data_IF_989102817687
#
_entry.id   IF_989102817687
#
_cell.length_a   1.000
_cell.length_b   1.000
_cell.length_c   1.000
_cell.angle_alpha   90.00
_cell.angle_beta   90.00
_cell.angle_gamma   90.00
#
_symmetry.space_group_name_H-M   'P 1'
#
loop_
_entity.id
_entity.type
_entity.pdbx_description
1 polymer ?
#
# COMPACT_ATOMS: atom_id res chain seq x y z
N UNK A 1 -12.29 -22.42 1.96
CA UNK A 1 -11.24 -21.14 1.90
C UNK A 1 -11.20 -20.41 0.21
N UNK A 2 -11.54 -19.04 0.50
CA UNK A 2 -10.92 -18.65 -0.94
C UNK A 2 -9.67 -18.82 -1.87
N UNK A 3 -9.26 -18.93 -2.44
CA UNK A 3 -7.81 -19.11 -2.86
C UNK A 3 -7.25 -17.66 -3.39
N UNK A 4 -5.88 -17.37 -2.88
CA UNK A 4 -5.64 -15.76 -3.17
C UNK A 4 -5.73 -15.59 -4.56
N UNK A 5 -6.14 -14.37 -5.13
CA UNK A 5 -6.14 -14.06 -6.29
C UNK A 5 -5.46 -13.10 -7.00
N UNK A 6 -4.36 -13.47 -7.54
CA UNK A 6 -3.50 -12.54 -8.11
C UNK A 6 -3.79 -12.29 -9.91
N UNK A 7 -3.47 -10.65 -10.42
CA UNK A 7 -3.53 -10.36 -11.11
C UNK A 7 -1.92 -10.06 -11.87
N UNK A 8 -1.71 -10.58 -12.89
CA UNK A 8 -0.13 -10.70 -13.48
C UNK A 8 -0.49 -9.76 -14.67
N UNK A 9 0.20 -8.46 -14.97
CA UNK A 9 0.37 -7.82 -16.30
C UNK A 9 1.38 -7.84 -16.35
N UNK A 10 2.05 -8.23 -17.87
CA UNK A 10 3.00 -8.24 -18.00
C UNK A 10 3.24 -8.52 -19.92
N UNK A 11 3.98 -7.54 -20.38
CA UNK A 11 3.54 -7.45 -21.80
C UNK A 11 4.30 -8.25 -22.85
N UNK A 12 5.50 -9.02 -21.98
CA UNK A 12 6.58 -10.04 -22.84
C UNK A 12 5.92 -11.52 -22.50
N UNK A 13 5.32 -12.39 -23.67
CA UNK A 13 4.72 -13.61 -23.32
C UNK A 13 5.07 -14.50 -22.88
N UNK A 14 6.69 -14.59 -22.90
CA UNK A 14 7.24 -15.83 -22.51
C UNK A 14 7.36 -15.41 -20.73
N UNK A 15 8.01 -14.50 -20.34
CA UNK A 15 7.74 -14.18 -18.89
C UNK A 15 6.71 -14.24 -18.36
N UNK A 16 5.25 -13.82 -18.90
CA UNK A 16 4.04 -13.72 -18.74
C UNK A 16 3.93 -15.54 -18.47
N UNK A 17 4.46 -16.67 -19.38
CA UNK A 17 3.66 -17.59 -19.21
C UNK A 17 4.13 -18.43 -18.49
N UNK A 18 5.70 -18.04 -18.06
CA UNK A 18 6.92 -18.54 -16.64
C UNK A 18 5.96 -18.34 -15.25
N UNK A 19 6.11 -16.64 -15.57
CA UNK A 19 5.68 -16.42 -14.21
C UNK A 19 4.28 -17.22 -13.41
N UNK A 20 3.08 -17.55 -14.56
CA UNK A 20 2.08 -17.83 -14.58
C UNK A 20 1.81 -19.42 -13.97
N UNK A 21 2.83 -20.11 -15.07
CA UNK A 21 2.86 -21.65 -14.54
C UNK A 21 3.00 -21.59 -12.92
N UNK A 22 4.52 -21.00 -12.98
CA UNK A 22 5.07 -20.92 -11.43
C UNK A 22 4.28 -20.44 -9.94
N UNK A 23 3.39 -19.58 -10.41
CA UNK A 23 2.20 -18.76 -9.69
C UNK A 23 0.98 -19.86 -9.05
N UNK A 24 0.67 -20.16 -10.38
CA UNK A 24 -0.68 -21.64 -10.31
C UNK A 24 0.33 -22.87 -9.74
N UNK A 25 1.67 -23.22 -10.00
CA UNK A 25 2.12 -24.33 -9.09
C UNK A 25 2.12 -23.86 -7.15
N UNK A 26 1.63 -23.34 -7.78
CA UNK A 26 2.19 -22.42 -5.54
C UNK A 26 0.46 -22.48 -5.31
N UNK A 27 -0.62 -22.82 -5.97
CA UNK A 27 -1.90 -22.71 -5.47
C UNK A 27 -2.34 -22.08 -5.44
N UNK A 28 -2.33 -21.07 -5.99
CA UNK A 28 -2.58 -19.25 -6.19
C UNK A 28 -3.70 -19.01 -7.51
N UNK A 29 -4.58 -18.57 -7.75
CA UNK A 29 -5.56 -18.71 -8.29
C UNK A 29 -5.14 -16.69 -9.41
N UNK A 30 -5.33 -17.12 -10.69
CA UNK A 30 -3.82 -15.79 -11.34
C UNK A 30 -5.14 -15.79 -12.56
N UNK A 31 -5.21 -14.42 -13.07
CA UNK A 31 -5.02 -14.03 -14.45
C UNK A 31 -4.32 -12.79 -14.93
N UNK A 32 -3.88 -13.59 -16.04
CA UNK A 32 -2.96 -13.23 -16.69
C UNK A 32 -3.09 -11.89 -17.55
N UNK A 33 -2.58 -10.90 -17.68
CA UNK A 33 -3.13 -10.11 -19.11
C UNK A 33 -1.95 -8.95 -19.66
N UNK A 34 -1.74 -8.64 -20.90
CA UNK A 34 -0.98 -7.88 -21.55
C UNK A 34 -0.43 -6.64 -21.37
N UNK A 35 -1.62 -6.03 -20.83
CA UNK A 35 -1.37 -4.51 -20.77
C UNK A 35 -2.53 -4.22 -19.33
N UNK A 36 -2.11 -2.92 -18.98
CA UNK A 36 -2.52 -2.31 -18.00
C UNK A 36 -4.36 -1.47 -18.13
N UNK A 37 -4.55 -1.67 -19.70
CA UNK A 37 -6.04 -1.49 -19.70
C UNK A 37 -6.88 -2.68 -19.86
N UNK A 38 -6.47 -3.34 -20.31
CA UNK A 38 -6.59 -4.63 -20.44
C UNK A 38 -7.31 -5.19 -18.69
N UNK A 39 -6.29 -4.84 -17.61
CA UNK A 39 -5.78 -5.43 -16.24
C UNK A 39 -7.37 -4.37 -15.36
N UNK A 40 -7.23 -3.04 -16.18
CA UNK A 40 -8.50 -1.92 -15.52
C UNK A 40 -10.04 -2.18 -15.94
N UNK A 41 -10.09 -2.95 -17.25
CA UNK A 41 -11.42 -3.43 -17.71
C UNK A 41 -11.64 -4.60 -16.93
N UNK A 42 -11.21 -5.36 -16.62
CA UNK A 42 -11.61 -6.34 -15.86
C UNK A 42 -11.33 -6.53 -14.32
N UNK A 43 -10.62 -5.61 -13.72
CA UNK A 43 -10.48 -5.10 -12.61
C UNK A 43 -12.04 -5.61 -11.27
N UNK A 44 -12.99 -4.49 -11.71
CA UNK A 44 -13.93 -4.16 -10.97
C UNK A 44 -15.31 -5.65 -11.20
N UNK A 45 -15.13 -6.63 -12.06
CA UNK A 45 -15.57 -7.78 -12.23
C UNK A 45 -14.82 -8.89 -11.73
N UNK A 46 -13.56 -9.16 -11.37
CA UNK A 46 -12.97 -9.87 -10.17
C UNK A 46 -12.26 -9.11 -10.24
N UNK A 47 -11.95 -8.93 -8.55
CA UNK A 47 -11.40 -8.01 -7.57
C UNK A 47 -10.15 -8.98 -7.40
N UNK A 48 -9.04 -8.96 -6.97
CA UNK A 48 -7.61 -9.45 -7.07
C UNK A 48 -7.22 -8.95 -5.61
N UNK A 49 -7.00 -9.89 -5.15
CA UNK A 49 -6.05 -9.86 -3.53
C UNK A 49 -4.58 -8.90 -3.88
N UNK A 50 -3.86 -9.05 -4.90
CA UNK A 50 -2.67 -8.34 -5.13
C UNK A 50 -2.86 -8.63 -6.76
N UNK A 51 -1.99 -7.39 -7.40
CA UNK A 51 -1.57 -6.69 -8.52
C UNK A 51 -0.26 -7.17 -8.71
N UNK A 52 0.39 -8.08 -9.64
CA UNK A 52 2.08 -8.05 -9.83
C UNK A 52 2.13 -7.26 -11.24
N UNK A 53 2.67 -5.80 -11.52
CA UNK A 53 2.39 -4.67 -12.70
C UNK A 53 3.57 -4.76 -13.13
N UNK A 54 4.07 -5.04 -14.42
CA UNK A 54 5.07 -4.27 -15.06
C UNK A 54 5.01 -2.80 -15.34
N UNK A 55 5.93 -2.45 -14.95
CA UNK A 55 6.19 -0.57 -15.41
C UNK A 55 6.32 -0.47 -16.75
N UNK A 56 7.18 -1.03 -17.39
CA UNK A 56 7.55 -0.73 -18.67
C UNK A 56 6.24 -1.39 -19.70
N UNK A 57 4.88 -1.66 -19.23
CA UNK A 57 4.00 -1.98 -20.19
C UNK A 57 3.57 -0.90 -21.70
N UNK A 58 3.22 -1.53 -23.22
CA UNK A 58 2.96 -0.76 -23.93
C UNK A 58 1.52 0.23 -23.61
N UNK A 59 1.54 1.37 -23.84
CA UNK A 59 0.14 2.43 -23.59
C UNK A 59 0.65 3.39 -22.43
N UNK A 60 -0.80 2.27 -21.40
CA UNK A 60 -0.70 3.36 -20.22
C UNK A 60 0.87 2.24 -19.37
N UNK A 61 1.30 3.04 -18.71
CA UNK A 61 2.71 2.58 -17.73
C UNK A 61 2.12 2.17 -16.33
N UNK A 62 2.82 1.11 -15.82
CA UNK A 62 2.39 0.18 -14.70
C UNK A 62 2.18 1.54 -13.50
N UNK A 63 2.89 2.49 -13.97
CA UNK A 63 3.07 3.76 -12.41
C UNK A 63 2.03 4.16 -12.61
N UNK A 64 1.26 4.66 -14.16
CA UNK A 64 0.07 5.29 -14.00
C UNK A 64 -1.00 4.73 -13.97
N UNK A 65 -1.02 3.82 -14.29
CA UNK A 65 -2.25 2.23 -13.91
C UNK A 65 -2.31 2.17 -12.23
N UNK A 66 -1.06 2.00 -11.64
CA UNK A 66 -1.37 2.41 -10.14
C UNK A 66 -1.73 3.58 -9.82
N UNK A 67 -1.02 4.81 -9.91
CA UNK A 67 -1.64 6.29 -9.91
C UNK A 67 -3.14 6.50 -10.28
N UNK A 68 -3.71 5.86 -11.09
CA UNK A 68 -5.17 6.09 -11.17
C UNK A 68 -6.29 4.83 -10.74
N UNK A 69 -5.73 3.85 -10.29
CA UNK A 69 -6.12 3.14 -9.08
C UNK A 69 -6.41 3.34 -7.33
N UNK A 70 -5.07 4.00 -7.43
CA UNK A 70 -5.44 4.58 -6.01
C UNK A 70 -6.07 5.71 -6.18
N UNK A 71 -5.84 6.49 -7.13
CA UNK A 71 -7.28 8.02 -7.01
C UNK A 71 -8.56 7.27 -7.16
N UNK A 72 -8.72 6.08 -7.69
CA UNK A 72 -9.90 5.46 -8.04
C UNK A 72 -10.28 5.32 -6.31
N UNK A 73 -9.64 5.03 -5.82
CA UNK A 73 -9.38 4.55 -4.29
C UNK A 73 -9.90 3.08 -3.81
N UNK A 74 -8.87 2.55 -5.01
CA UNK A 74 -9.17 1.22 -5.12
C UNK A 74 -7.69 0.94 -4.16
N UNK A 75 -7.87 0.24 -3.02
CA UNK A 75 -6.93 -0.01 -2.25
C UNK A 75 -6.07 -1.42 -2.41
N UNK A 76 -6.06 -2.37 -3.51
CA UNK A 76 -5.67 -3.31 -4.01
C UNK A 76 -3.86 -3.29 -3.75
N UNK A 77 -3.51 -4.50 -3.14
CA UNK A 77 -1.91 -4.22 -2.90
C UNK A 77 -1.58 -4.56 -4.63
N UNK A 78 -0.07 -3.78 -4.65
CA UNK A 78 0.39 -3.97 -5.85
C UNK A 78 1.95 -3.84 -5.83
N UNK A 79 2.37 -4.71 -6.04
CA UNK A 79 4.23 -4.78 -6.52
C UNK A 79 3.98 -4.35 -7.90
N UNK A 80 5.07 -3.57 -8.45
CA UNK A 80 5.63 -3.19 -9.11
C UNK A 80 6.88 -3.91 -9.92
N UNK A 81 7.01 -4.22 -10.98
CA UNK A 81 8.21 -5.40 -11.68
C UNK A 81 8.58 -4.12 -11.85
N UNK A 82 10.01 -3.86 -12.29
CA UNK A 82 10.50 -3.00 -13.02
C UNK A 82 11.99 -3.58 -13.56
N UNK A 83 12.69 -2.84 -14.51
CA UNK A 83 13.88 -3.58 -15.62
C UNK A 83 14.77 -1.96 -15.31
N UNK A 84 14.40 -0.76 -14.70
CA UNK A 84 15.17 0.55 -14.08
C UNK A 84 15.74 -0.22 -13.01
N UNK A 85 16.95 -0.34 -12.44
CA UNK A 85 17.73 -0.22 -11.26
C UNK A 85 17.86 1.27 -10.81
N UNK A 86 17.15 2.24 -11.17
CA UNK A 86 17.19 4.00 -10.61
C UNK A 86 16.55 3.90 -9.57
N UNK A 87 16.89 3.95 -8.40
CA UNK A 87 16.84 4.35 -7.60
C UNK A 87 15.34 5.37 -7.40
N UNK A 88 15.31 6.50 -8.39
CA UNK A 88 14.35 7.11 -8.96
C UNK A 88 13.29 6.84 -8.95
N UNK A 89 13.10 5.60 -9.85
CA UNK A 89 11.85 4.71 -10.66
C UNK A 89 11.34 3.82 -9.11
N UNK A 90 12.11 3.40 -8.13
CA UNK A 90 11.42 2.89 -6.98
C UNK A 90 10.76 3.95 -6.11
N UNK A 91 11.74 4.81 -5.69
CA UNK A 91 10.68 6.67 -4.94
C UNK A 91 9.68 6.71 -6.13
N UNK A 92 9.21 7.03 -7.59
CA UNK A 92 8.64 7.28 -7.68
C UNK A 92 7.27 6.32 -7.93
N UNK A 93 7.91 4.97 -8.05
CA UNK A 93 6.64 3.94 -7.73
C UNK A 93 6.04 3.86 -6.33
N UNK A 94 6.79 3.84 -5.24
CA UNK A 94 6.15 3.78 -3.93
C UNK A 94 5.17 5.58 -3.84
N UNK A 95 5.93 6.13 -4.02
CA UNK A 95 5.21 7.53 -3.89
C UNK A 95 3.93 7.30 -5.02
N UNK A 96 3.58 6.56 -5.63
CA UNK A 96 2.90 6.23 -6.34
C UNK A 96 1.61 5.35 -5.89
N UNK A 97 1.90 5.17 -4.62
CA UNK A 97 1.26 4.20 -4.34
C UNK A 97 1.27 2.85 -3.88
N UNK A 98 2.22 2.39 -4.94
CA UNK A 98 2.66 0.60 -4.97
C UNK A 98 3.03 0.48 -3.27
N UNK A 99 2.65 -0.96 -3.11
CA UNK A 99 3.10 -1.44 -1.89
C UNK A 99 4.23 -2.15 -1.86
N UNK A 100 5.00 -2.54 -2.71
CA UNK A 100 6.28 -3.18 -2.96
C UNK A 100 6.74 -3.10 -4.45
N UNK A 101 8.08 -3.12 -4.72
CA UNK A 101 8.79 -3.45 -6.03
C UNK A 101 9.73 -4.38 -6.25
N UNK A 102 10.00 -4.98 -7.30
CA UNK A 102 11.03 -5.70 -7.38
C UNK A 102 11.72 -4.99 -8.95
N UNK A 103 13.33 -5.74 -8.90
CA UNK A 103 13.77 -5.41 -9.93
C UNK A 103 13.91 -6.21 -10.54
N UNK A 104 13.72 -6.25 -12.00
CA UNK A 104 13.88 -7.18 -13.47
C UNK A 104 15.25 -7.03 -13.36
N UNK A 105 16.67 -8.30 -13.43
CA UNK A 105 16.29 -9.95 -13.87
C UNK A 105 15.56 -10.55 -11.85
N UNK A 106 14.79 -10.58 -11.53
CA UNK A 106 14.64 -11.50 -10.45
C UNK A 106 13.82 -13.09 -10.83
N UNK A 107 14.03 -13.45 -9.51
CA UNK A 107 14.03 -14.88 -9.41
C UNK A 107 12.33 -15.21 -8.71
N UNK A 108 11.74 -16.23 -9.36
CA UNK A 108 9.94 -16.29 -9.43
C UNK A 108 10.39 -16.59 -7.52
N UNK A 109 10.78 -17.28 -7.25
CA UNK A 109 11.16 -17.75 -5.63
C UNK A 109 10.86 -16.40 -4.94
N UNK A 110 11.82 -15.05 -5.52
CA UNK A 110 11.99 -13.86 -4.56
C UNK A 110 10.56 -13.07 -4.92
N UNK A 111 9.87 -13.06 -6.24
CA UNK A 111 8.41 -12.41 -6.47
C UNK A 111 7.11 -13.09 -5.71
N UNK A 112 7.56 -14.68 -5.20
CA UNK A 112 6.87 -15.12 -4.26
C UNK A 112 7.10 -14.26 -2.92
N UNK A 113 7.78 -14.79 -2.59
CA UNK A 113 8.39 -14.46 -1.09
C UNK A 113 7.66 -12.88 -1.11
N UNK A 114 7.77 -12.23 -1.88
CA UNK A 114 7.14 -10.52 -1.64
C UNK A 114 5.87 -10.46 -1.89
N UNK A 115 5.09 -11.11 -2.93
CA UNK A 115 3.69 -11.20 -2.99
C UNK A 115 2.97 -11.63 -1.17
N UNK A 116 3.95 -12.57 -0.78
CA UNK A 116 3.36 -13.37 0.45
C UNK A 116 3.52 -12.56 1.24
N UNK A 117 4.32 -11.77 1.71
CA UNK A 117 4.33 -10.66 2.23
C UNK A 117 3.72 -9.39 2.36
N UNK A 118 3.39 -9.21 1.67
CA UNK A 118 1.94 -7.87 0.84
C UNK A 118 1.05 -8.69 1.22
N UNK A 119 0.70 -9.59 0.86
CA UNK A 119 -0.60 -10.32 1.37
C UNK A 119 -0.99 -10.38 2.48
N UNK A 120 0.04 -10.94 3.39
CA UNK A 120 0.18 -11.35 4.88
C UNK A 120 -0.45 -9.52 5.68
N UNK A 121 0.22 -8.87 5.65
CA UNK A 121 0.15 -7.83 5.58
C UNK A 121 -1.46 -7.22 5.42
N UNK A 122 -1.85 -7.55 4.24
CA UNK A 122 -3.11 -7.43 3.34
C UNK A 122 -4.28 -7.96 4.56
N UNK A 123 -4.22 -9.15 5.03
CA UNK A 123 -5.07 -10.39 5.59
C UNK A 123 -5.70 -9.59 6.89
N UNK A 124 -6.43 -9.40 7.19
CA UNK A 124 -6.87 -8.97 8.44
C UNK A 124 -7.19 -10.10 8.82
N UNK A 125 -7.05 -10.32 10.27
CA UNK A 125 -7.42 -11.40 10.76
C UNK A 125 -9.31 -11.04 11.14
N UNK A 126 -9.56 -12.37 10.90
CA UNK A 126 -11.38 -12.57 11.33
C UNK A 126 -11.07 -12.11 12.49
N UNK A 127 -11.22 -11.08 13.13
CA UNK A 127 -11.58 -10.82 14.43
C UNK A 127 -13.24 -10.93 14.77
N UNK A 128 -13.64 -11.76 15.52
CA UNK A 128 -15.35 -11.82 16.03
C UNK A 128 -15.64 -10.28 16.30
N UNK A 129 -17.16 -10.23 15.33
CA UNK A 129 -18.10 -9.01 15.62
C UNK A 129 -17.68 -8.27 16.94
N UNK A 130 -17.31 -8.11 17.85
CA UNK A 130 -17.09 -7.28 19.58
C UNK A 130 -15.91 -6.27 19.33
N UNK A 131 -15.39 -6.41 18.06
CA UNK A 131 -14.13 -4.90 17.98
C UNK A 131 -15.00 -3.49 17.55
N UNK A 132 -15.98 -3.50 17.41
CA UNK A 132 -16.31 -2.04 17.24
C UNK A 132 -15.90 -1.25 18.57
N UNK A 133 -15.49 -1.99 19.08
CA UNK A 133 -15.03 -0.50 20.23
C UNK A 133 -13.88 -0.44 20.51
N UNK A 134 -12.83 -0.37 19.21
CA UNK A 134 -11.05 -0.25 19.30
C UNK A 134 -11.30 1.06 17.76
N UNK A 135 -12.20 1.60 17.93
CA UNK A 135 -11.87 2.47 16.92
C UNK A 135 -11.13 3.97 17.36
N UNK A 136 -10.25 4.45 16.89
CA UNK A 136 -9.43 5.32 16.96
C UNK A 136 -9.88 6.51 16.41
N UNK A 137 -10.17 7.85 17.07
CA UNK A 137 -11.04 8.87 16.72
C UNK A 137 -9.44 9.90 15.97
N UNK A 138 -9.69 10.10 14.85
CA UNK A 138 -8.55 11.43 14.65
C UNK A 138 -9.55 12.42 13.78
N UNK A 139 -9.53 13.62 14.32
CA UNK A 139 -10.21 14.55 14.17
C UNK A 139 -11.88 14.17 13.66
N UNK A 140 -12.45 14.08 12.43
CA UNK A 140 -13.56 13.79 12.09
C UNK A 140 -13.73 12.27 11.27
N UNK A 141 -12.58 11.34 11.41
CA UNK A 141 -12.36 9.92 11.00
C UNK A 141 -12.43 9.32 12.48
N UNK A 142 -12.85 8.15 12.04
CA UNK A 142 -12.58 6.66 13.04
C UNK A 142 -11.57 6.05 12.14
N UNK A 143 -10.64 5.79 12.94
CA UNK A 143 -9.90 4.52 12.27
C UNK A 143 -10.36 3.09 12.92
N UNK A 144 -10.52 2.33 12.34
CA UNK A 144 -11.34 0.71 12.40
C UNK A 144 -10.13 0.04 12.06
N UNK A 145 -8.91 0.00 12.92
CA UNK A 145 -7.50 -1.33 12.66
C UNK A 145 -8.17 -2.62 12.11
N UNK A 146 -9.06 -3.24 12.36
CA UNK A 146 -9.60 -4.67 12.24
C UNK A 146 -10.34 -4.60 10.49
N UNK A 147 -10.78 -3.69 10.44
CA UNK A 147 -11.60 -3.17 9.00
C UNK A 147 -10.20 -2.60 8.32
N UNK A 148 -9.45 -2.47 8.22
CA UNK A 148 -8.62 -1.27 8.05
C UNK A 148 -8.97 -0.44 7.34
N UNK A 149 -10.12 0.44 8.05
CA UNK A 149 -10.48 1.59 7.28
C UNK A 149 -10.65 2.86 8.02
N UNK A 150 -10.69 4.08 7.32
CA UNK A 150 -11.47 5.16 8.20
C UNK A 150 -12.79 5.16 7.21
N UNK A 151 -13.36 5.83 9.17
CA UNK A 151 -14.86 5.99 8.96
C UNK A 151 -14.99 7.22 9.16
N UNK A 152 -15.78 7.98 8.18
CA UNK A 152 -16.54 9.52 8.58
C UNK A 152 -17.85 9.58 7.93
N UNK A 153 -19.05 10.21 8.89
CA UNK A 153 -20.16 9.80 8.23
C UNK A 153 -20.58 8.67 7.85
N UNK A 154 -21.18 9.05 6.54
CA UNK A 154 -21.45 7.94 5.98
C UNK A 154 -20.09 7.11 5.00
N UNK A 155 -18.63 7.81 4.73
CA UNK A 155 -17.73 7.95 3.74
C UNK A 155 -16.90 6.79 4.76
N UNK A 156 -16.66 5.36 3.86
CA UNK A 156 -15.30 4.50 4.36
C UNK A 156 -14.46 4.59 3.12
N UNK A 157 -13.35 4.56 3.92
CA UNK A 157 -12.23 4.19 3.06
C UNK A 157 -11.22 3.35 3.56
N UNK A 158 -10.86 2.51 2.54
CA UNK A 158 -10.54 1.25 3.00
C UNK A 158 -8.53 1.50 2.53
N UNK A 159 -7.58 1.39 3.74
CA UNK A 159 -6.87 1.96 3.47
C UNK A 159 -5.75 0.80 2.57
N UNK A 160 -5.27 1.28 1.98
CA UNK A 160 -4.32 0.21 1.57
C UNK A 160 -2.80 -0.26 2.67
N UNK A 161 -2.09 -1.34 1.95
CA UNK A 161 -1.22 -1.94 3.23
C UNK A 161 -0.16 -1.25 3.73
N UNK A 162 0.27 -0.32 3.17
CA UNK A 162 1.50 0.86 3.45
C UNK A 162 1.03 1.63 4.51
N UNK A 163 -0.64 2.55 3.79
CA UNK A 163 -1.21 3.55 4.94
C UNK A 163 -1.84 2.81 6.00
N UNK A 164 -1.93 1.85 6.37
CA UNK A 164 -2.47 0.42 7.02
C UNK A 164 -1.58 0.80 8.41
N UNK A 165 -0.30 0.08 7.49
CA UNK A 165 0.71 -0.31 8.50
C UNK A 165 1.37 0.85 9.37
N UNK A 166 1.81 1.91 8.16
CA UNK A 166 1.95 3.44 8.93
C UNK A 166 1.06 3.83 10.19
N UNK A 167 -0.51 4.18 9.38
CA UNK A 167 -1.24 4.76 10.54
C UNK A 167 -1.42 3.67 12.29
N UNK A 168 -1.64 2.65 11.92
CA UNK A 168 -1.53 1.58 12.89
C UNK A 168 -0.26 1.61 13.63
N UNK A 169 1.04 1.56 13.34
CA UNK A 169 2.46 2.15 14.08
C UNK A 169 1.96 3.16 14.49
N UNK A 170 1.83 4.61 14.33
CA UNK A 170 2.00 5.40 14.81
C UNK A 170 0.95 5.91 15.85
N UNK A 171 -0.32 5.22 15.69
CA UNK A 171 -1.26 5.01 16.45
C UNK A 171 -1.24 4.24 17.65
N UNK A 172 -0.23 3.41 17.71
CA UNK A 172 -0.17 2.09 18.69
C UNK A 172 0.83 3.06 19.83
N UNK A 173 1.56 4.22 19.32
CA UNK A 173 2.33 4.77 20.52
C UNK A 173 1.34 6.19 20.35
N UNK A 174 0.42 7.01 20.76
CA UNK A 174 0.22 8.41 20.09
C UNK A 174 0.96 8.77 21.71
N UNK A 175 1.31 10.92 20.78
CA UNK A 175 2.04 11.39 22.06
C UNK A 175 3.95 10.94 21.42
N UNK A 176 4.32 10.07 21.10
CA UNK A 176 5.78 9.42 20.79
C UNK A 176 6.00 9.48 19.19
N UNK A 177 7.13 10.33 18.95
CA UNK A 177 7.80 10.02 17.83
C UNK A 177 8.26 8.47 17.36
N UNK A 178 7.67 8.55 16.02
CA UNK A 178 8.36 6.75 15.81
C UNK A 178 9.05 7.51 14.22
N UNK A 179 10.68 6.59 14.83
CA UNK A 179 11.30 6.82 13.53
C UNK A 179 10.97 6.32 12.00
N UNK A 180 11.77 7.00 10.96
CA UNK A 180 11.77 7.18 9.56
C UNK A 180 11.85 5.25 9.51
N UNK A 181 13.22 5.02 10.08
CA UNK A 181 13.33 3.25 9.57
C UNK A 181 12.25 2.67 10.42
N UNK A 182 11.59 2.59 11.79
CA UNK A 182 10.56 1.83 12.03
C UNK A 182 9.65 1.84 11.22
N UNK A 183 9.24 3.26 10.64
CA UNK A 183 7.75 3.09 10.12
C UNK A 183 8.64 2.50 8.25
N UNK A 184 9.26 2.56 8.18
CA UNK A 184 9.93 1.78 7.18
C UNK A 184 9.98 0.55 6.89
N UNK A 185 10.50 -0.28 8.10
CA UNK A 185 10.40 -1.69 8.56
C UNK A 185 8.82 -2.76 8.47
N UNK A 186 8.09 -1.53 9.07
CA UNK A 186 6.80 -2.10 9.37
C UNK A 186 6.02 -1.61 7.92
N UNK A 187 6.17 -1.27 7.10
CA UNK A 187 5.76 -0.64 5.73
C UNK A 187 6.11 -1.20 4.68
N UNK A 188 7.56 -1.78 4.20
CA UNK A 188 8.33 -1.78 3.49
C UNK A 188 9.37 -2.92 3.84
N UNK A 189 9.20 -3.67 4.53
CA UNK A 189 10.22 -5.22 4.67
C UNK A 189 11.57 -4.38 4.58
N UNK A 190 11.92 -3.91 5.49
CA UNK A 190 13.75 -4.18 5.54
C UNK A 190 14.81 -3.80 4.30
N UNK A 191 14.13 -1.82 3.85
CA UNK A 191 15.30 -1.92 2.64
C UNK A 191 15.41 0.00 2.93
N UNK A 192 17.36 -0.38 2.83
CA UNK A 192 17.94 0.84 2.71
C UNK A 192 17.30 2.46 2.40
N UNK A 193 18.44 3.61 2.59
CA UNK A 193 18.51 5.33 2.51
C UNK A 193 17.66 5.43 1.48
N UNK A 194 17.29 4.91 0.73
CA UNK A 194 16.38 5.39 -0.58
C UNK A 194 14.78 5.21 -0.69
N UNK A 195 14.37 4.36 0.30
CA UNK A 195 13.16 4.22 1.27
C UNK A 195 12.46 5.07 1.74
N UNK A 196 13.21 5.45 2.73
CA UNK A 196 12.96 6.63 3.89
C UNK A 196 11.99 7.85 2.85
N UNK A 197 12.03 8.56 2.11
CA UNK A 197 11.42 9.46 1.04
C UNK A 197 9.96 8.59 0.62
N UNK A 198 9.65 7.23 0.27
CA UNK A 198 8.75 6.23 0.28
C UNK A 198 7.89 6.50 1.60
N UNK A 199 8.57 6.87 2.64
CA UNK A 199 7.66 6.64 4.13
C UNK A 199 7.12 8.23 3.84
N UNK A 200 8.23 9.36 3.62
CA UNK A 200 7.49 11.11 3.68
C UNK A 200 6.73 11.01 2.42
N UNK A 201 6.42 10.05 1.45
CA UNK A 201 5.31 10.20 0.52
C UNK A 201 4.11 9.68 0.76
N UNK A 202 4.31 8.50 1.48
CA UNK A 202 2.74 8.02 1.86
C UNK A 202 2.19 8.58 3.59
N UNK A 203 3.14 9.49 4.53
CA UNK A 203 2.57 9.75 5.25
C UNK A 203 1.93 11.24 5.02
N UNK A 204 2.61 11.93 3.70
CA UNK A 204 2.06 12.72 3.01
C UNK A 204 0.73 12.69 2.31
N UNK A 205 0.18 11.26 2.02
CA UNK A 205 -0.99 10.76 1.36
C UNK A 205 -1.84 10.73 2.57
N UNK A 206 -1.88 9.95 4.11
CA UNK A 206 -2.28 9.69 4.71
C UNK A 206 -2.80 11.23 5.36
N UNK A 207 -2.08 12.46 5.45
CA UNK A 207 -2.13 13.89 5.71
C UNK A 207 -3.25 14.19 5.06
N UNK A 208 -3.53 14.29 3.26
CA UNK A 208 -4.28 14.55 2.43
C UNK A 208 -5.56 14.16 2.54
N UNK A 209 -6.07 12.78 3.20
CA UNK A 209 -7.03 11.76 3.98
C UNK A 209 -7.35 12.69 5.15
N UNK A 210 -6.70 12.83 5.99
CA UNK A 210 -6.96 13.16 7.27
C UNK A 210 -6.90 14.13 7.81
N UNK A 211 -5.90 15.07 7.39
CA UNK A 211 -5.95 16.72 8.06
C UNK A 211 -6.65 17.60 7.53
N UNK A 212 -7.12 18.77 8.05
CA UNK A 212 -7.81 19.83 6.91
C UNK A 212 -6.80 20.55 6.20
N UNK A 213 -5.46 20.81 6.75
CA UNK A 213 -4.52 21.23 6.05
C UNK A 213 -3.19 20.12 6.09
N UNK A 214 -3.03 19.73 4.93
CA UNK A 214 -2.18 18.85 4.92
C UNK A 214 -0.23 19.44 5.14
N UNK A 215 -0.54 20.76 4.69
CA UNK A 215 0.76 21.10 4.95
C UNK A 215 1.30 22.05 6.06
N UNK A 216 0.12 22.06 7.15
CA UNK A 216 -0.02 22.27 8.55
C UNK A 216 -0.75 21.03 9.34
N UNK A 217 0.13 19.74 9.50
CA UNK A 217 -0.72 18.64 10.28
C UNK A 217 -0.90 18.77 11.23
N UNK A 218 -2.24 18.56 12.03
CA UNK A 218 -2.40 18.35 13.64
C UNK A 218 -2.33 17.18 14.33
N UNK A 219 -2.55 16.09 13.30
CA UNK A 219 -2.79 15.02 13.91
C UNK A 219 -1.29 13.63 13.48
N UNK A 220 -0.65 14.09 12.32
CA UNK A 220 0.60 13.63 11.65
C UNK A 220 1.61 14.14 11.78
N UNK A 221 2.22 14.78 13.03
CA UNK A 221 3.02 15.68 12.93
C UNK A 221 4.62 15.29 12.61
N UNK A 222 5.71 16.31 12.22
CA UNK A 222 6.70 15.73 12.07
C UNK A 222 7.90 16.56 12.79
N UNK A 223 8.25 15.75 13.76
CA UNK A 223 9.42 15.73 14.56
C UNK A 223 10.53 15.32 14.08
N UNK A 224 11.13 16.75 13.54
CA UNK A 224 12.94 17.39 13.14
C UNK A 224 13.44 16.32 14.24
N UNK A 225 14.57 15.45 12.76
CA UNK A 225 15.76 14.45 13.52
C UNK A 225 15.19 12.97 13.85
N UNK A 226 13.97 13.01 14.27
CA UNK A 226 12.95 11.41 14.98
C UNK A 226 12.10 10.74 14.15
N UNK A 227 11.27 11.94 13.21
CA UNK A 227 10.76 10.91 11.87
C UNK A 227 9.04 11.71 12.80
N UNK A 228 8.16 10.72 13.14
CA UNK A 228 6.87 11.28 12.85
C UNK A 228 6.02 10.75 13.98
N UNK A 229 5.19 11.42 14.20
CA UNK A 229 4.18 11.72 15.53
C UNK A 229 3.19 11.56 15.05
N UNK A 230 1.97 11.23 16.39
CA UNK A 230 1.04 10.79 16.14
C UNK A 230 -0.26 11.50 17.10
N UNK A 231 -0.70 12.59 17.00
CA UNK A 231 -1.63 13.51 18.16
C UNK A 231 -3.14 12.85 17.92
N UNK A 232 -3.50 12.29 19.17
CA UNK A 232 -4.98 11.81 18.74
C UNK A 232 -5.83 13.23 18.93
N UNK A 233 -5.71 14.08 19.63
CA UNK A 233 -6.09 15.42 20.28
C UNK A 233 -5.82 16.57 19.49
N UNK A 234 -5.98 17.74 18.79
CA UNK A 234 -5.33 18.44 18.39
C UNK A 234 -6.09 19.52 19.87
N UNK A 235 -5.27 19.52 21.04
CA UNK A 235 -5.61 20.68 22.00
C UNK A 235 -6.03 22.06 21.38
N UNK A 236 -7.29 22.24 20.96
CA UNK A 236 -7.81 23.97 21.04
C UNK A 236 -7.11 24.45 22.32
N UNK A 237 -5.94 25.28 21.23
CA UNK A 237 -4.63 25.86 22.03
C UNK A 237 -5.77 27.19 23.01
N UNK A 238 -5.67 26.85 24.38
CA UNK A 238 -6.33 27.82 25.49
C UNK A 238 -5.58 29.30 25.10
N UNK A 239 -6.69 29.95 24.20
CA UNK A 239 -6.53 31.55 23.99
C UNK A 239 -6.33 32.06 26.10
#
# INVERSE_FOLDING_TARGET
MSRTHIYLVEDDPALREMLSDYLLGQGLELTAVGSAEEMLSRIDVRRPDLILMDVGLPGMSGLDACRLLRRRGNPVAIILLTGNADSIDRVIGLEMGADDYVNKPFSSRELLARARAVLRRGKVPEAPATEAEKSIRIGEWHFVPASRSLHRAQQVRVLNTVEYALLAELTATPGLPVARERLLSVSHAGKETALLRAVDASIMRLRRILEADPASPRYIQTVRFHGYMFVPHSTEAFA
#
